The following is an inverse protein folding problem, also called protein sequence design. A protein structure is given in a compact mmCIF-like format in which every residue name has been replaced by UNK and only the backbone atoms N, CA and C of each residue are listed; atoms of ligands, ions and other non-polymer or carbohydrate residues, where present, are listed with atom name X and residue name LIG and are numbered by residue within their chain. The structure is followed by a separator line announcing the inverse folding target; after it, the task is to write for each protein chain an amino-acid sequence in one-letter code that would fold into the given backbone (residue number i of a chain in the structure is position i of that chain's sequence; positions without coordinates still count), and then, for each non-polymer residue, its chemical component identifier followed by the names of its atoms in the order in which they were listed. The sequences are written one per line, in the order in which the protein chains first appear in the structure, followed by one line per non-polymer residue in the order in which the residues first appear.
data_IF_901424610955
#
_entry.id   IF_901424610955
#
_cell.length_a   1.000
_cell.length_b   1.000
_cell.length_c   1.000
_cell.angle_alpha   90.00
_cell.angle_beta   90.00
_cell.angle_gamma   90.00
#
_symmetry.space_group_name_H-M   'P 1'
#
loop_
_entity.id
_entity.type
_entity.pdbx_description
1 polymer ?
#
# COMPACT_ATOMS: atom_id res chain seq x y z
N UNK A 1 -26.18 -4.29 1.88
CA UNK A 1 -25.73 -4.66 3.86
C UNK A 1 -24.96 -6.16 4.04
N UNK A 2 -23.96 -5.27 4.28
CA UNK A 2 -22.92 -6.57 4.52
C UNK A 2 -23.35 -7.71 5.31
N UNK A 3 -22.92 -8.61 5.02
CA UNK A 3 -23.17 -10.13 6.16
C UNK A 3 -21.72 -9.70 7.54
N UNK A 4 -22.27 -10.40 8.90
CA UNK A 4 -20.72 -10.48 9.73
C UNK A 4 -19.72 -11.02 9.12
N UNK A 5 -20.22 -12.06 7.86
CA UNK A 5 -18.82 -12.69 7.49
C UNK A 5 -18.02 -11.72 6.56
N UNK A 6 -18.74 -11.15 5.53
CA UNK A 6 -18.20 -10.19 4.54
C UNK A 6 -17.56 -9.33 5.38
N UNK A 7 -18.20 -8.74 6.56
CA UNK A 7 -17.17 -7.80 7.15
C UNK A 7 -16.27 -7.78 7.78
N UNK A 8 -16.01 -9.55 8.49
CA UNK A 8 -14.95 -9.56 9.01
C UNK A 8 -13.32 -10.63 8.08
N UNK A 9 -14.15 -10.75 6.93
CA UNK A 9 -12.90 -11.15 5.78
C UNK A 9 -12.74 -9.20 5.29
N UNK A 10 -13.48 -8.15 4.82
CA UNK A 10 -13.09 -7.14 4.62
C UNK A 10 -11.96 -6.59 5.40
N UNK A 11 -12.45 -6.98 6.94
CA UNK A 11 -11.17 -5.96 8.07
C UNK A 11 -9.97 -6.69 8.26
N UNK A 12 -10.28 -8.73 7.70
CA UNK A 12 -8.98 -9.00 7.17
C UNK A 12 -7.92 -8.52 6.08
N UNK A 13 -8.38 -7.90 4.98
CA UNK A 13 -7.83 -7.60 3.98
C UNK A 13 -7.77 -6.12 4.16
N UNK A 14 -8.14 -5.55 4.92
CA UNK A 14 -7.39 -3.94 5.45
C UNK A 14 -6.59 -4.26 6.25
N UNK A 15 -6.80 -5.16 7.23
CA UNK A 15 -5.26 -4.94 8.43
C UNK A 15 -4.18 -6.36 7.29
N UNK A 16 -4.17 -6.53 6.07
CA UNK A 16 -3.33 -7.39 5.79
C UNK A 16 -2.27 -5.84 4.63
N UNK A 17 -3.25 -5.13 3.81
CA UNK A 17 -3.24 -4.01 3.44
C UNK A 17 -2.28 -2.66 4.40
N UNK A 18 -2.53 -2.54 5.14
CA UNK A 18 -2.59 -1.42 5.94
C UNK A 18 -1.72 -1.48 7.33
N UNK A 19 -1.95 -2.77 7.88
CA UNK A 19 -1.76 -3.16 9.40
C UNK A 19 -2.50 -3.15 10.04
N UNK A 20 -2.64 -3.61 11.49
CA UNK A 20 -3.50 -3.68 12.49
C UNK A 20 -3.95 -2.12 12.83
N UNK A 21 -4.95 -1.93 13.24
CA UNK A 21 -5.11 -0.05 13.72
C UNK A 21 -6.65 -0.92 14.39
N UNK A 22 -6.80 -0.37 15.57
CA UNK A 22 -7.78 -0.36 16.77
C UNK A 22 -9.00 0.08 16.36
N UNK A 23 -8.92 1.49 15.60
CA UNK A 23 -10.02 1.95 15.35
C UNK A 23 -10.72 1.65 14.27
N UNK A 24 -10.22 0.83 13.21
CA UNK A 24 -11.10 0.43 12.34
C UNK A 24 -11.49 -1.09 12.59
N UNK A 25 -11.04 -1.94 13.99
CA UNK A 25 -11.74 -2.72 14.14
C UNK A 25 -12.68 -2.47 15.08
N UNK A 26 -13.07 -1.11 16.09
CA UNK A 26 -14.37 -0.55 16.42
C UNK A 26 -15.40 -0.24 15.67
N UNK A 27 -14.99 0.07 14.43
CA UNK A 27 -15.80 0.35 13.44
C UNK A 27 -16.85 -0.85 12.71
N UNK A 28 -16.05 -1.56 12.70
CA UNK A 28 -16.25 -2.94 11.65
C UNK A 28 -17.66 -3.32 11.71
N UNK A 29 -18.53 -3.46 13.02
CA UNK A 29 -20.05 -3.45 12.68
C UNK A 29 -20.59 -2.49 11.51
N UNK A 30 -20.32 -1.60 11.11
CA UNK A 30 -21.02 -0.66 10.20
C UNK A 30 -19.93 -0.56 8.94
N UNK A 31 -19.11 -1.56 8.57
CA UNK A 31 -19.08 -1.79 7.32
C UNK A 31 -20.05 -1.76 6.58
N UNK A 32 -20.35 -1.37 5.36
CA UNK A 32 -20.76 -1.37 4.40
C UNK A 32 -20.30 -1.58 2.68
N UNK A 33 -21.50 -1.42 1.84
CA UNK A 33 -20.98 -0.89 0.26
C UNK A 33 -19.71 -0.36 -0.20
N UNK A 34 -20.43 1.29 0.94
CA UNK A 34 -19.35 2.27 0.28
C UNK A 34 -18.03 1.82 0.69
N UNK A 35 -17.75 1.24 2.22
CA UNK A 35 -16.41 0.38 2.78
C UNK A 35 -15.69 0.07 2.04
N UNK A 36 -16.96 -0.78 0.84
CA UNK A 36 -15.74 -1.89 0.31
C UNK A 36 -15.55 -0.95 -0.95
N UNK A 37 -16.02 -0.16 -1.59
CA UNK A 37 -15.43 0.49 -2.80
C UNK A 37 -14.66 1.40 -2.74
N UNK A 38 -14.32 2.03 -0.74
CA UNK A 38 -13.08 2.57 -0.46
C UNK A 38 -11.95 1.82 -0.44
N UNK A 39 -11.65 0.56 0.53
CA UNK A 39 -11.03 -0.54 0.30
C UNK A 39 -10.75 -0.97 -1.01
N UNK A 40 -11.12 -1.30 -2.04
CA UNK A 40 -10.93 -1.49 -3.49
C UNK A 40 -10.01 -0.33 -4.16
N UNK A 41 -10.66 0.92 -3.84
CA UNK A 41 -9.57 2.09 -3.76
C UNK A 41 -7.90 1.78 -3.52
N UNK A 42 -8.05 1.59 -1.96
CA UNK A 42 -7.13 1.49 -1.21
C UNK A 42 -6.05 0.61 -1.52
N UNK A 43 -6.78 -0.98 -1.66
CA UNK A 43 -5.69 -1.45 -2.62
C UNK A 43 -5.15 -1.60 -3.86
N UNK A 44 -6.16 -1.45 -4.78
CA UNK A 44 -5.54 -0.42 -5.73
C UNK A 44 -4.20 0.67 -5.83
N UNK A 45 -4.26 1.33 -5.10
CA UNK A 45 -3.43 2.49 -4.75
C UNK A 45 -2.45 1.72 -4.27
N UNK A 46 -2.33 0.48 -2.98
CA UNK A 46 -0.86 0.39 -2.59
C UNK A 46 -0.65 -0.69 -3.80
N UNK A 47 -1.36 -1.63 -4.58
CA UNK A 47 -0.69 -1.91 -5.40
C UNK A 47 0.38 -1.71 -6.36
N UNK A 48 -0.48 -0.16 -6.77
CA UNK A 48 0.20 0.64 -7.99
C UNK A 48 2.01 1.35 -7.45
N UNK A 49 1.22 1.73 -6.39
CA UNK A 49 2.41 2.34 -5.10
C UNK A 49 3.98 1.30 -5.38
N UNK A 50 3.50 -0.39 -4.98
CA UNK A 50 4.17 -1.58 -5.06
C UNK A 50 4.97 -1.41 -6.25
N UNK A 51 4.49 -1.48 -7.61
CA UNK A 51 4.46 -1.82 -8.51
C UNK A 51 5.58 -0.74 -9.46
N UNK A 52 5.05 0.75 -9.03
CA UNK A 52 5.81 2.03 -9.64
C UNK A 52 7.30 1.62 -8.88
N UNK A 53 7.31 1.35 -7.10
CA UNK A 53 8.70 1.24 -6.82
C UNK A 53 9.27 0.34 -7.30
N UNK A 54 8.88 -1.13 -7.40
CA UNK A 54 9.66 -1.79 -8.23
C UNK A 54 10.17 -1.68 -9.46
N UNK A 55 9.29 -0.94 -10.42
CA UNK A 55 9.94 0.14 -11.74
C UNK A 55 11.28 0.88 -11.17
N UNK A 56 10.68 1.72 -10.71
CA UNK A 56 11.71 2.62 -10.33
C UNK A 56 12.92 1.76 -9.81
N UNK A 57 13.21 1.04 -9.07
CA UNK A 57 14.23 0.17 -8.25
C UNK A 57 14.85 -0.80 -9.62
N UNK A 58 13.74 -1.02 -10.34
CA UNK A 58 14.06 -1.44 -11.83
C UNK A 58 15.43 -0.79 -12.98
N UNK A 59 14.76 0.42 -12.60
CA UNK A 59 15.05 1.36 -13.64
C UNK A 59 16.48 1.94 -13.17
N UNK A 60 16.89 2.18 -12.06
CA UNK A 60 18.17 2.46 -11.26
C UNK A 60 18.76 0.83 -11.49
N UNK A 61 18.84 0.06 -11.25
CA UNK A 61 19.41 -0.94 -11.53
C UNK A 61 20.14 -1.26 -12.73
N UNK A 62 19.28 -1.19 -13.72
CA UNK A 62 20.09 -0.69 -15.46
C UNK A 62 20.49 0.09 -15.90
N UNK A 63 21.24 1.21 -14.64
CA UNK A 63 21.24 2.62 -15.52
C UNK A 63 20.39 3.86 -16.18
N UNK A 64 19.38 3.45 -15.90
CA UNK A 64 17.83 4.39 -16.65
C UNK A 64 18.49 5.85 -16.20
N UNK A 65 18.33 6.54 -17.06
CA UNK A 65 18.68 8.21 -16.65
C UNK A 65 17.60 8.85 -16.14
N UNK A 66 17.57 8.72 -14.80
CA UNK A 66 16.96 10.25 -14.06
C UNK A 66 17.83 11.37 -13.91
N UNK A 67 17.41 12.37 -14.05
CA UNK A 67 18.39 13.70 -14.35
C UNK A 67 18.17 14.51 -12.77
N UNK A 68 19.04 15.18 -12.52
CA UNK A 68 20.30 15.53 -12.83
C UNK A 68 21.66 15.27 -11.72
N UNK A 69 21.47 14.11 -11.33
CA UNK A 69 23.30 13.65 -10.61
C UNK A 69 23.05 12.37 -9.41
N UNK A 70 21.87 11.97 -9.57
CA UNK A 70 21.53 11.37 -8.18
C UNK A 70 21.40 9.98 -8.45
N UNK A 71 21.43 9.19 -9.55
CA UNK A 71 21.95 7.95 -9.92
C UNK A 71 23.32 8.48 -10.50
N UNK A 72 24.17 9.39 -10.24
CA UNK A 72 25.02 9.17 -11.13
C UNK A 72 26.81 8.82 -10.09
N UNK A 73 26.15 8.27 -8.87
CA UNK A 73 26.83 7.74 -8.24
C UNK A 73 26.50 6.32 -7.69
N UNK A 74 24.94 5.86 -8.07
CA UNK A 74 24.15 4.88 -7.86
C UNK A 74 25.31 3.52 -7.87
N UNK A 75 26.78 3.55 -8.92
CA UNK A 75 27.17 2.88 -8.98
C UNK A 75 28.95 3.37 -9.19
N UNK A 76 29.77 4.44 -8.38
CA UNK A 76 30.71 4.11 -8.17
C UNK A 76 31.15 3.55 -8.13
N UNK A 77 31.00 2.17 -7.83
CA UNK A 77 31.93 0.88 -7.43
C UNK A 77 30.25 0.02 -6.84
N UNK A 78 30.69 -1.66 -7.34
CA UNK A 78 30.41 -3.03 -6.57
C UNK A 78 28.58 -2.98 -6.64
N UNK A 79 28.37 -3.77 -7.52
CA UNK A 79 27.92 -5.32 -7.33
C UNK A 79 27.07 -5.64 -6.28
N UNK A 80 26.08 -4.98 -5.61
CA UNK A 80 25.04 -5.22 -4.87
C UNK A 80 23.77 -5.32 -5.52
N UNK A 81 23.52 -7.02 -5.24
CA UNK A 81 22.39 -6.91 -5.04
C UNK A 81 20.78 -6.24 -4.28
N UNK A 82 20.32 -5.42 -5.11
CA UNK A 82 19.12 -4.90 -4.22
C UNK A 82 17.88 -5.82 -4.29
N UNK A 83 17.28 -6.48 -2.92
CA UNK A 83 16.40 -7.15 -3.34
C UNK A 83 15.17 -7.54 -4.47
N UNK A 84 15.14 -7.85 -4.98
CA UNK A 84 14.17 -8.08 -6.60
C UNK A 84 12.80 -7.86 -5.91
N UNK A 85 12.35 -7.72 -5.10
CA UNK A 85 10.90 -7.10 -4.45
C UNK A 85 11.45 -6.07 -3.34
N UNK A 86 10.24 -4.92 -3.08
CA UNK A 86 10.99 -3.79 -2.09
C UNK A 86 9.64 -4.92 -0.72
N UNK A 87 9.76 -4.56 0.27
CA UNK A 87 8.82 -5.59 1.14
C UNK A 87 7.72 -4.36 1.43
N UNK A 88 7.06 -3.46 0.71
CA UNK A 88 6.17 -3.05 0.62
C UNK A 88 5.66 -2.03 1.52
N UNK A 89 6.71 -2.01 2.55
CA UNK A 89 6.38 -1.48 3.73
C UNK A 89 5.95 -0.02 3.52
N UNK A 90 6.80 0.91 2.67
CA UNK A 90 6.24 2.01 2.25
C UNK A 90 5.33 2.45 1.36
N UNK A 91 4.67 1.52 0.94
CA UNK A 91 3.12 1.77 -0.12
C UNK A 91 2.36 1.22 1.77
N UNK A 92 2.67 0.53 2.56
CA UNK A 92 1.80 -0.03 3.59
C UNK A 92 1.47 1.53 3.84
N UNK A 93 2.83 2.25 4.80
CA UNK A 93 2.59 3.60 5.66
C UNK A 93 2.02 4.32 4.47
N UNK A 94 2.15 4.76 3.66
CA UNK A 94 1.57 5.81 2.80
C UNK A 94 -0.24 5.49 2.60
N UNK A 95 -0.76 4.03 1.99
CA UNK A 95 -1.66 3.79 1.86
C UNK A 95 -2.58 4.01 3.29
N UNK A 96 -2.06 3.54 4.78
CA UNK A 96 -2.56 3.56 5.99
C UNK A 96 -3.09 5.17 6.23
N UNK A 97 -2.08 6.16 6.04
CA UNK A 97 -2.37 7.36 6.21
C UNK A 97 -3.29 7.94 5.70
N UNK A 98 -3.60 7.61 4.10
CA UNK A 98 -4.39 8.10 3.15
C UNK A 98 -5.56 7.98 3.43
N UNK A 99 -5.59 6.62 3.59
CA UNK A 99 -7.39 5.27 3.89
C UNK A 99 -7.80 5.02 4.98
N UNK A 100 -6.83 5.63 5.99
CA UNK A 100 -7.78 4.88 7.38
C UNK A 100 -9.02 5.94 7.75
N UNK A 101 -8.92 7.19 7.32
CA UNK A 101 -10.01 7.99 7.90
C UNK A 101 -10.96 8.15 6.49
N UNK A 102 -10.65 7.58 5.56
CA UNK A 102 -11.86 7.48 4.86
C UNK A 102 -12.99 5.96 5.03
N UNK A 103 -12.27 4.73 5.01
CA UNK A 103 -12.51 3.65 6.11
C UNK A 103 -13.66 3.79 6.87
N UNK A 104 -13.01 4.83 7.80
CA UNK A 104 -13.58 4.90 9.38
C UNK A 104 -14.71 5.78 8.97
N UNK A 105 -15.02 6.59 8.19
CA UNK A 105 -16.18 7.85 7.74
C UNK A 105 -17.07 7.22 7.10
N UNK A 106 -16.83 6.06 5.95
CA UNK A 106 -17.98 5.16 5.13
C UNK A 106 -18.24 4.13 6.61
N UNK A 107 -17.93 3.85 7.24
CA UNK A 107 -18.26 2.55 8.78
C UNK A 107 -18.62 3.50 9.94
N UNK A 108 -18.78 4.52 10.19
CA UNK A 108 -19.56 5.15 11.15
C UNK A 108 -21.12 5.08 10.53
#
# INVERSE_FOLDING_TARGET
MLTTSQKDKLYKLITHTIGHDANLKSVKSGFNERTVTVVEEMIAANARCNANLKELIQSLATGGQLTKGWLKKFLGSANTLLPNKPNGYACLVISKAKWKQAIYITAM
#
